data_IF_032956067703
#
_entry.id   IF_032956067703
#
_cell.length_a   1.000
_cell.length_b   1.000
_cell.length_c   1.000
_cell.angle_alpha   90.00
_cell.angle_beta   90.00
_cell.angle_gamma   90.00
#
_symmetry.space_group_name_H-M   'P 1'
#
loop_
_entity.id
_entity.type
_entity.pdbx_description
1 polymer ?
#
# COMPACT_ATOMS: atom_id res chain seq x y z
N UNK A 1 5.45 -9.14 -15.21
CA UNK A 1 4.85 -7.88 -15.52
C UNK A 1 6.34 -6.76 -16.51
N UNK A 2 5.71 -6.74 -17.44
CA UNK A 2 6.93 -6.08 -17.93
C UNK A 2 7.06 -4.46 -17.59
N UNK A 3 6.46 -3.76 -17.51
CA UNK A 3 5.81 -1.84 -16.80
C UNK A 3 6.25 -1.61 -15.78
N UNK A 4 6.40 -2.54 -14.65
CA UNK A 4 6.39 -2.11 -13.52
C UNK A 4 8.15 -2.00 -12.28
N UNK A 5 9.22 -2.59 -13.37
CA UNK A 5 10.16 -2.49 -12.69
C UNK A 5 10.76 -1.00 -12.79
N UNK A 6 10.20 0.21 -12.98
CA UNK A 6 10.44 1.33 -12.00
C UNK A 6 9.34 2.53 -11.40
N UNK A 7 8.09 1.29 -10.77
CA UNK A 7 7.10 1.61 -10.35
C UNK A 7 7.06 1.31 -9.06
N UNK A 8 7.43 2.53 -7.78
CA UNK A 8 7.29 2.27 -6.52
C UNK A 8 6.23 1.53 -5.91
N UNK A 9 6.47 -0.06 -5.52
CA UNK A 9 5.24 -0.37 -4.79
C UNK A 9 5.33 -0.52 -3.09
N UNK A 10 3.87 -0.19 -2.99
CA UNK A 10 3.82 -0.44 -1.38
C UNK A 10 2.63 -1.30 -0.78
N UNK A 11 3.00 -2.68 -0.10
CA UNK A 11 2.20 -2.99 0.47
C UNK A 11 1.39 -3.05 1.75
N UNK A 12 0.09 -2.69 2.06
CA UNK A 12 -0.39 -2.99 3.38
C UNK A 12 -1.19 -3.58 3.41
N UNK A 13 -1.13 -4.76 4.41
CA UNK A 13 -1.63 -6.05 5.18
C UNK A 13 -1.93 -5.50 6.20
N UNK A 14 -3.04 -7.20 6.76
CA UNK A 14 -3.62 -7.11 7.74
C UNK A 14 -2.84 -8.40 8.45
N UNK A 15 -2.62 -7.90 9.50
CA UNK A 15 -1.37 -8.94 10.68
C UNK A 15 -2.19 -10.20 10.70
N UNK A 16 -3.41 -10.42 10.60
CA UNK A 16 -4.81 -11.56 10.92
C UNK A 16 -5.47 -11.24 10.21
N UNK A 17 -4.83 -11.40 9.14
CA UNK A 17 -6.59 -11.22 7.78
C UNK A 17 -6.32 -13.01 7.00
N UNK A 18 -7.90 -13.73 7.73
CA UNK A 18 -7.87 -14.74 7.15
C UNK A 18 -8.09 -15.42 5.73
N UNK A 19 -8.06 -14.17 5.30
CA UNK A 19 -8.11 -14.38 3.28
C UNK A 19 -6.95 -13.82 3.02
N UNK A 20 -6.17 -13.37 3.53
CA UNK A 20 -4.91 -12.93 2.57
C UNK A 20 -3.44 -13.74 3.81
N UNK A 21 -3.46 -15.05 4.26
CA UNK A 21 -2.57 -14.98 5.39
C UNK A 21 -1.34 -14.66 4.65
N UNK A 22 -0.26 -14.71 5.55
CA UNK A 22 1.65 -14.07 5.20
C UNK A 22 1.88 -15.03 4.00
N UNK A 23 1.75 -16.46 4.21
CA UNK A 23 1.98 -17.24 3.29
C UNK A 23 1.52 -16.71 1.62
N UNK A 24 0.26 -16.56 1.71
CA UNK A 24 -0.29 -15.98 0.49
C UNK A 24 0.45 -14.44 -0.43
N UNK A 25 1.03 -13.69 0.92
CA UNK A 25 1.25 -12.37 0.80
C UNK A 25 3.51 -12.79 0.03
N UNK A 26 3.84 -13.96 0.56
CA UNK A 26 4.65 -13.92 0.30
C UNK A 26 5.62 -14.00 -0.97
N UNK A 27 4.47 -14.80 -2.45
CA UNK A 27 4.83 -14.91 -3.29
C UNK A 27 4.79 -13.23 -4.20
N UNK A 28 3.92 -12.46 -3.97
CA UNK A 28 3.64 -11.21 -4.20
C UNK A 28 4.75 -10.48 -3.62
N UNK A 29 5.16 -10.23 -2.20
CA UNK A 29 6.36 -10.23 -2.30
C UNK A 29 7.89 -10.02 -2.67
N UNK A 30 8.30 -11.69 -3.24
CA UNK A 30 8.96 -12.04 -3.77
C UNK A 30 9.03 -11.75 -5.09
N UNK A 31 8.28 -11.41 -5.93
CA UNK A 31 7.63 -11.33 -6.88
C UNK A 31 8.01 -9.26 -7.69
N UNK A 32 7.78 -8.35 -6.37
CA UNK A 32 7.75 -7.29 -6.87
C UNK A 32 9.40 -6.77 -6.73
N UNK A 33 9.39 -5.95 -8.08
CA UNK A 33 10.34 -5.35 -8.63
C UNK A 33 11.11 -3.89 -7.16
N UNK A 34 12.14 -3.72 -7.19
CA UNK A 34 12.49 -2.71 -6.49
C UNK A 34 12.50 -1.23 -7.18
N UNK A 35 11.60 -0.17 -6.28
CA UNK A 35 11.80 0.11 -4.72
C UNK A 35 10.35 -0.36 -4.18
N UNK A 36 10.49 -1.36 -3.36
CA UNK A 36 9.24 -2.13 -2.76
C UNK A 36 9.57 -1.59 -1.30
N UNK A 37 8.20 -1.82 -0.52
CA UNK A 37 8.03 -0.87 1.15
C UNK A 37 6.86 -2.18 1.46
N UNK A 38 6.59 -1.98 2.83
CA UNK A 38 5.63 -2.97 3.22
C UNK A 38 4.97 -2.19 4.79
N UNK A 39 3.73 -2.34 4.77
CA UNK A 39 3.00 -2.23 6.56
C UNK A 39 2.09 -2.54 6.79
N UNK A 40 2.07 -3.37 7.63
CA UNK A 40 1.32 -4.00 8.63
C UNK A 40 0.45 -3.68 9.50
N UNK A 41 -0.69 -3.34 9.31
CA UNK A 41 -1.69 -2.79 9.95
C UNK A 41 -2.43 -4.24 11.11
N UNK A 42 -2.67 -4.15 12.50
CA UNK A 42 -3.21 -4.61 13.44
C UNK A 42 -4.58 -5.04 13.18
N UNK A 43 -5.11 -6.11 12.72
CA UNK A 43 -6.39 -6.22 12.04
C UNK A 43 -6.62 -7.41 10.81
N UNK A 44 -7.75 -7.92 10.51
CA UNK A 44 -7.84 -8.57 9.61
C UNK A 44 -8.06 -7.91 8.66
N UNK A 45 -9.10 -8.39 7.45
CA UNK A 45 -8.95 -8.24 5.83
C UNK A 45 -9.71 -6.89 6.01
N UNK A 46 -9.20 -5.43 5.84
CA UNK A 46 -9.98 -4.36 5.58
C UNK A 46 -11.43 -4.22 4.70
N UNK A 47 -12.39 -3.83 5.30
CA UNK A 47 -13.94 -3.81 5.20
C UNK A 47 -13.69 -2.53 4.32
N UNK A 48 -13.86 -2.70 3.12
CA UNK A 48 -14.69 -0.91 2.35
C UNK A 48 -15.64 -0.86 2.80
N UNK A 49 -15.96 -1.36 3.32
CA UNK A 49 -17.78 -0.44 3.91
C UNK A 49 -17.71 0.14 5.07
N UNK A 50 -16.66 -0.16 6.34
CA UNK A 50 -16.27 0.51 7.60
C UNK A 50 -15.65 1.42 7.00
N UNK A 51 -16.07 2.94 7.86
CA UNK A 51 -15.66 3.92 7.46
C UNK A 51 -13.95 4.18 8.36
N UNK A 52 -13.61 3.37 9.35
CA UNK A 52 -12.16 3.39 9.98
C UNK A 52 -11.52 2.83 9.35
N UNK A 53 -11.42 1.95 8.50
CA UNK A 53 -10.86 1.05 8.03
C UNK A 53 -10.29 2.11 6.54
N UNK A 54 -11.60 2.66 6.04
CA UNK A 54 -11.02 3.44 4.44
C UNK A 54 -10.61 4.55 4.65
N UNK A 55 -10.72 5.05 6.27
CA UNK A 55 -9.62 6.42 6.55
C UNK A 55 -8.08 6.15 7.15
N UNK A 56 -8.71 4.94 7.60
CA UNK A 56 -7.16 4.73 8.25
C UNK A 56 -6.37 4.00 6.58
N UNK A 57 -6.46 3.56 5.42
CA UNK A 57 -5.98 3.02 4.51
C UNK A 57 -5.61 4.14 3.83
N UNK A 58 -6.51 5.22 3.55
CA UNK A 58 -6.57 6.21 3.02
C UNK A 58 -5.48 7.12 3.53
N UNK A 59 -5.07 7.21 4.46
CA UNK A 59 -4.23 8.20 5.23
C UNK A 59 -3.09 7.17 4.95
N UNK A 60 -2.54 5.90 5.06
CA UNK A 60 -1.29 5.25 4.89
C UNK A 60 -0.57 5.42 3.55
N UNK A 61 -1.99 5.48 2.44
CA UNK A 61 -1.40 5.36 1.43
C UNK A 61 -1.30 6.56 0.89
N UNK A 62 -1.85 7.64 1.31
CA UNK A 62 -1.24 9.62 1.31
C UNK A 62 -0.15 9.96 1.95
N UNK A 63 0.26 9.08 3.24
CA UNK A 63 1.80 9.30 3.60
C UNK A 63 2.84 8.85 2.90
N UNK A 64 2.33 7.54 2.28
CA UNK A 64 3.57 6.69 1.51
C UNK A 64 3.58 7.70 0.35
N UNK A 65 2.21 8.11 -0.84
CA UNK A 65 2.58 8.82 -1.86
C UNK A 65 3.39 10.48 -1.64
N UNK A 66 2.92 10.98 -0.57
CA UNK A 66 4.03 12.37 0.12
C UNK A 66 5.65 11.94 -0.20
N UNK A 67 5.51 10.54 1.12
CA UNK A 67 7.42 9.94 1.11
C UNK A 67 7.91 9.78 -0.40
N UNK A 68 7.17 9.48 -1.41
CA UNK A 68 7.85 9.38 -2.65
C UNK A 68 7.66 9.86 -3.83
N UNK A 69 7.17 11.19 -3.09
CA UNK A 69 7.33 11.93 -3.96
C UNK A 69 6.18 12.00 -4.68
N UNK A 70 5.23 11.51 -5.15
CA UNK A 70 4.29 11.06 -6.00
C UNK A 70 3.12 12.52 -6.36
N UNK A 71 2.89 12.83 -4.94
CA UNK A 71 2.10 13.98 -5.00
C UNK A 71 2.55 15.55 -4.82
N UNK A 72 3.07 15.76 -5.75
CA UNK A 72 3.90 17.02 -5.52
C UNK A 72 2.23 17.71 -6.27
N UNK A 73 1.20 18.77 -5.08
CA UNK A 73 0.63 19.41 -6.22
C UNK A 73 1.72 20.56 -6.27
N UNK A 74 1.80 20.60 -7.46
CA UNK A 74 2.17 21.92 -7.71
C UNK A 74 1.08 22.81 -7.86
N UNK A 75 0.77 23.95 -7.25
CA UNK A 75 -0.03 25.01 -6.94
C UNK A 75 0.51 25.19 -8.58
N UNK A 76 -0.47 25.71 -9.65
CA UNK A 76 -0.29 26.16 -11.08
C UNK A 76 -0.54 27.55 -10.33
N UNK A 77 0.65 28.21 -9.59
CA UNK A 77 0.40 29.03 -9.67
C UNK A 77 1.39 29.81 -10.95
N UNK A 78 0.21 30.45 -12.41
CA UNK A 78 1.30 31.45 -13.52
C UNK A 78 0.73 32.89 -12.62
#
# INVERSE_FOLDING_TARGET
LPDIYQTPIHFINGTNDPLVPPEAYLPMWESAPEPKSEKWVEGGHFNPRALKDMLNIGKLMYEWAEKQGIRSCYPHIK
#
